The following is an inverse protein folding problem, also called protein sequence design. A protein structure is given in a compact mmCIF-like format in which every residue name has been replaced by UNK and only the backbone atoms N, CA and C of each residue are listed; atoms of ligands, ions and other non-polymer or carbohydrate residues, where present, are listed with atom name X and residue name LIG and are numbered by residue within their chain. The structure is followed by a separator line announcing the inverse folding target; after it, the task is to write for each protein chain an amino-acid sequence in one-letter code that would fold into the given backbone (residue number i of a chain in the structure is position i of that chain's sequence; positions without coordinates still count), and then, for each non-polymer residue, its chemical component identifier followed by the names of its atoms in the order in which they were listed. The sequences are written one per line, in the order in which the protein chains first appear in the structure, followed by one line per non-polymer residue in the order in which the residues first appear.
data_IF_552230543367
#
_entry.id   IF_552230543367
#
_cell.length_a   1.000
_cell.length_b   1.000
_cell.length_c   1.000
_cell.angle_alpha   90.00
_cell.angle_beta   90.00
_cell.angle_gamma   90.00
#
_symmetry.space_group_name_H-M   'P 1'
#
loop_
_entity.id
_entity.type
_entity.pdbx_description
1 polymer ?
#
# COMPACT_ATOMS: atom_id res chain seq x y z
N UNK A 1 12.00 -68.58 -43.92
CA UNK A 1 10.85 -68.11 -43.12
C UNK A 1 10.83 -66.57 -43.15
N UNK A 2 10.16 -65.66 -44.08
CA UNK A 2 10.58 -64.42 -43.64
C UNK A 2 8.84 -63.79 -43.27
N UNK A 3 9.47 -62.43 -42.62
CA UNK A 3 9.01 -60.58 -42.47
C UNK A 3 7.40 -61.59 -41.71
N UNK A 4 6.99 -60.13 -40.19
CA UNK A 4 6.66 -58.68 -40.96
C UNK A 4 6.81 -57.77 -39.64
N UNK A 5 7.88 -56.48 -39.65
CA UNK A 5 7.88 -55.85 -38.77
C UNK A 5 6.91 -54.61 -39.37
N UNK A 6 5.29 -54.02 -38.22
CA UNK A 6 4.14 -53.43 -38.61
C UNK A 6 4.82 -52.33 -37.81
N UNK A 7 5.22 -51.56 -39.14
CA UNK A 7 5.89 -49.69 -38.69
C UNK A 7 4.97 -48.78 -38.28
N UNK A 8 4.02 -48.70 -37.42
CA UNK A 8 3.04 -47.37 -36.57
C UNK A 8 3.13 -46.05 -37.67
N UNK A 9 2.03 -45.79 -38.13
CA UNK A 9 2.67 -44.21 -38.80
C UNK A 9 1.93 -43.11 -37.71
N UNK A 10 2.94 -42.72 -36.79
CA UNK A 10 3.06 -41.50 -36.18
C UNK A 10 2.11 -40.47 -37.50
N UNK A 11 1.00 -39.62 -36.94
CA UNK A 11 -0.11 -38.66 -37.95
C UNK A 11 1.31 -37.38 -38.19
N UNK A 12 1.64 -36.93 -38.68
CA UNK A 12 2.69 -36.09 -39.15
C UNK A 12 1.67 -34.36 -38.80
N UNK A 13 1.72 -33.86 -37.50
CA UNK A 13 1.33 -32.50 -37.46
C UNK A 13 1.11 -31.45 -38.40
N UNK A 14 0.32 -31.15 -38.75
CA UNK A 14 0.31 -30.23 -40.13
C UNK A 14 0.87 -28.72 -39.42
N UNK A 15 1.44 -28.06 -40.40
CA UNK A 15 2.60 -27.42 -39.84
C UNK A 15 1.22 -25.95 -39.74
N UNK A 16 0.12 -26.12 -40.36
CA UNK A 16 -1.01 -25.08 -39.91
C UNK A 16 -1.25 -25.20 -39.27
N UNK A 17 -1.64 -26.22 -38.73
CA UNK A 17 -2.60 -26.58 -37.70
C UNK A 17 -1.23 -26.21 -35.98
N UNK A 18 -0.27 -26.17 -36.15
CA UNK A 18 0.97 -25.62 -35.65
C UNK A 18 0.86 -24.22 -35.19
N UNK A 19 0.94 -23.23 -36.55
CA UNK A 19 0.84 -21.99 -36.81
C UNK A 19 -0.88 -21.67 -35.83
N UNK A 20 -1.64 -22.34 -36.48
CA UNK A 20 -2.78 -22.10 -35.58
C UNK A 20 -2.91 -21.99 -34.51
N UNK A 21 -2.19 -22.76 -33.46
CA UNK A 21 -2.38 -23.26 -31.91
C UNK A 21 -1.11 -21.85 -31.25
N UNK A 22 -0.36 -21.54 -31.93
CA UNK A 22 1.04 -20.23 -31.60
C UNK A 22 0.16 -18.94 -31.74
N UNK A 23 -0.71 -18.94 -32.69
CA UNK A 23 -1.31 -17.90 -33.10
C UNK A 23 -2.50 -17.50 -31.65
N UNK A 24 -3.26 -19.19 -31.32
CA UNK A 24 -4.25 -18.75 -30.38
C UNK A 24 -3.60 -18.39 -29.00
N UNK A 25 -2.32 -19.04 -29.25
CA UNK A 25 -1.50 -18.94 -27.71
C UNK A 25 -1.46 -17.50 -27.61
N UNK A 26 -0.62 -16.62 -28.39
CA UNK A 26 -0.27 -15.36 -27.85
C UNK A 26 -1.50 -14.67 -27.81
N UNK A 27 -2.73 -14.71 -28.66
CA UNK A 27 -3.54 -14.22 -28.41
C UNK A 27 -4.55 -14.34 -27.14
N UNK A 28 -4.54 -15.35 -26.41
CA UNK A 28 -4.57 -15.85 -25.16
C UNK A 28 -3.86 -14.54 -24.03
N UNK A 29 -2.39 -15.11 -24.59
CA UNK A 29 -1.55 -14.11 -23.38
C UNK A 29 -1.83 -12.85 -23.87
N UNK A 30 -1.82 -11.96 -25.08
CA UNK A 30 -2.56 -10.67 -25.22
C UNK A 30 -3.68 -10.54 -24.67
N UNK A 31 -4.66 -11.19 -23.94
CA UNK A 31 -5.77 -10.88 -23.35
C UNK A 31 -5.68 -10.96 -21.97
N UNK A 32 -4.75 -11.48 -21.08
CA UNK A 32 -4.62 -11.46 -20.09
C UNK A 32 -4.14 -10.65 -19.21
N UNK A 33 -3.70 -9.39 -20.15
CA UNK A 33 -3.00 -8.37 -19.57
C UNK A 33 -3.97 -7.36 -19.30
N UNK A 34 -4.60 -7.32 -19.67
CA UNK A 34 -5.95 -6.03 -19.81
C UNK A 34 -6.75 -6.17 -18.54
N UNK A 35 -6.62 -6.97 -17.45
CA UNK A 35 -8.08 -7.56 -16.42
C UNK A 35 -7.92 -7.02 -14.99
N UNK A 36 -6.28 -6.85 -14.64
CA UNK A 36 -6.35 -6.26 -12.89
C UNK A 36 -6.61 -4.67 -13.14
N UNK A 37 -8.11 -4.53 -12.83
CA UNK A 37 -8.05 -3.18 -12.17
C UNK A 37 -7.58 -2.68 -11.06
N UNK A 38 -6.79 -1.69 -10.63
CA UNK A 38 -6.46 -1.33 -9.22
C UNK A 38 -7.89 -1.55 -8.04
N UNK A 39 -7.38 -2.30 -7.01
CA UNK A 39 -8.06 -1.97 -5.57
C UNK A 39 -8.54 -0.55 -5.39
N UNK A 40 -9.76 -0.44 -5.72
CA UNK A 40 -9.67 1.21 -5.08
C UNK A 40 -11.18 0.96 -3.86
N UNK A 41 -10.81 1.46 -2.69
CA UNK A 41 -11.34 1.48 -1.29
C UNK A 41 -11.38 3.41 -1.44
N UNK A 42 -12.19 3.45 -0.46
CA UNK A 42 -12.10 5.07 0.10
C UNK A 42 -11.60 4.70 1.50
N UNK A 43 -10.63 5.77 1.11
CA UNK A 43 -9.77 5.81 2.46
C UNK A 43 -8.81 7.65 2.50
N UNK A 44 -8.02 7.61 3.14
CA UNK A 44 -7.50 8.62 3.14
C UNK A 44 -5.69 8.49 2.94
N UNK A 45 -4.98 9.57 2.53
CA UNK A 45 -3.61 10.10 2.94
C UNK A 45 -3.29 11.04 2.91
N UNK A 46 -2.71 11.34 4.33
CA UNK A 46 -2.30 12.26 5.25
C UNK A 46 -1.12 12.03 5.90
N UNK A 47 -0.52 13.80 6.01
CA UNK A 47 0.55 13.83 7.13
C UNK A 47 0.22 15.12 7.44
N UNK A 48 1.42 14.99 8.81
CA UNK A 48 1.25 16.72 9.46
C UNK A 48 2.30 17.16 10.16
N UNK A 49 3.62 17.78 9.54
CA UNK A 49 4.94 18.04 10.70
C UNK A 49 4.63 18.83 11.38
N UNK A 50 3.55 19.77 11.32
CA UNK A 50 3.44 21.14 12.08
C UNK A 50 2.83 19.71 13.49
N UNK A 51 1.99 19.13 13.47
CA UNK A 51 0.96 18.21 14.71
C UNK A 51 2.11 17.07 15.21
N UNK A 52 2.91 16.81 14.01
CA UNK A 52 4.18 15.51 14.11
C UNK A 52 5.67 16.38 15.33
N UNK A 53 5.55 17.36 14.77
CA UNK A 53 6.66 18.24 15.47
C UNK A 53 8.07 18.35 14.48
N UNK A 54 7.80 17.76 13.44
CA UNK A 54 9.13 17.02 12.60
C UNK A 54 9.42 18.36 11.78
N UNK A 55 8.44 19.30 11.04
CA UNK A 55 8.27 20.25 9.98
C UNK A 55 10.18 21.18 10.61
N UNK A 56 9.83 21.59 11.89
CA UNK A 56 11.22 22.86 12.21
C UNK A 56 12.63 21.75 11.67
N UNK A 57 12.46 20.28 11.57
CA UNK A 57 14.30 20.07 11.31
C UNK A 57 14.45 19.34 9.94
N UNK A 58 12.96 19.13 9.42
CA UNK A 58 12.67 18.13 8.46
C UNK A 58 12.02 18.71 7.51
N UNK A 59 13.14 19.02 6.04
CA UNK A 59 12.09 19.43 4.71
C UNK A 59 11.48 17.97 4.13
N UNK A 60 10.46 17.73 3.71
CA UNK A 60 10.20 16.71 2.83
C UNK A 60 10.25 17.61 1.30
N UNK A 61 11.02 16.62 0.36
CA UNK A 61 11.18 16.98 -0.83
C UNK A 61 10.57 16.23 -2.15
N UNK A 62 10.29 14.66 -1.73
CA UNK A 62 9.53 14.28 -2.20
C UNK A 62 8.42 13.21 -1.57
N UNK A 63 7.23 12.62 -1.83
CA UNK A 63 6.17 11.90 -1.57
C UNK A 63 5.62 11.53 -2.48
N UNK A 64 5.56 10.06 -2.54
CA UNK A 64 4.32 8.93 -3.60
C UNK A 64 3.49 7.85 -2.87
N UNK A 65 2.30 7.92 -2.37
CA UNK A 65 1.61 6.58 -2.12
C UNK A 65 1.03 6.00 -3.24
N UNK A 66 1.58 5.26 -3.44
CA UNK A 66 1.97 4.65 -4.79
C UNK A 66 2.11 5.63 -6.26
N UNK A 67 1.50 4.76 -7.36
CA UNK A 67 1.44 5.13 -8.69
C UNK A 67 0.35 5.99 -9.56
N UNK A 68 -0.43 5.14 -8.87
CA UNK A 68 -1.93 5.15 -9.53
C UNK A 68 -2.69 6.16 -9.15
N UNK A 69 -2.61 7.21 -8.27
CA UNK A 69 -3.55 8.20 -8.26
C UNK A 69 -1.89 9.62 -7.88
N UNK A 70 -2.63 10.53 -8.77
CA UNK A 70 -1.38 11.62 -8.50
C UNK A 70 -1.80 12.70 -7.85
N UNK A 71 -2.92 12.84 -6.87
CA UNK A 71 -3.25 13.99 -5.58
C UNK A 71 -2.28 12.94 -4.23
N UNK A 72 -1.63 12.06 -4.34
CA UNK A 72 -1.04 11.47 -3.27
C UNK A 72 0.35 11.25 -3.73
N UNK A 73 0.65 12.46 -4.97
CA UNK A 73 2.12 12.21 -5.00
C UNK A 73 2.64 13.53 -5.20
N UNK A 74 3.83 14.07 -4.94
CA UNK A 74 3.85 15.17 -5.23
C UNK A 74 6.18 15.15 -4.99
N UNK A 75 6.32 16.21 -6.29
CA UNK A 75 7.96 16.82 -5.72
C UNK A 75 8.03 17.77 -6.04
N UNK A 76 8.98 18.67 -4.88
CA UNK A 76 9.72 19.88 -5.08
C UNK A 76 11.21 19.75 -4.54
N UNK A 77 11.90 20.29 -4.91
CA UNK A 77 13.30 20.60 -3.98
C UNK A 77 13.76 21.24 -3.02
N UNK A 78 12.62 22.19 -3.18
CA UNK A 78 12.72 23.63 -2.25
C UNK A 78 11.45 22.98 -1.03
N UNK A 79 11.30 21.96 -1.20
CA UNK A 79 10.29 20.81 0.19
C UNK A 79 8.71 21.35 -1.13
N UNK A 80 7.98 20.13 0.15
CA UNK A 80 6.61 20.30 -0.58
C UNK A 80 5.83 20.89 0.82
N UNK A 81 5.19 21.37 1.10
CA UNK A 81 4.00 21.92 2.28
C UNK A 81 4.06 20.92 3.10
N UNK A 82 4.71 21.30 4.92
CA UNK A 82 4.36 19.97 5.77
C UNK A 82 2.93 18.96 6.14
N UNK A 83 2.02 19.89 5.56
CA UNK A 83 0.80 19.11 5.59
C UNK A 83 0.25 18.84 4.16
N UNK A 84 -0.66 17.30 4.28
CA UNK A 84 -1.15 17.41 3.11
C UNK A 84 -2.37 16.17 3.39
N UNK A 85 -3.43 16.56 3.11
CA UNK A 85 -4.43 14.92 3.31
C UNK A 85 -5.42 15.06 1.92
N UNK A 86 -5.53 13.74 1.73
CA UNK A 86 -6.50 12.89 0.50
C UNK A 86 -7.33 12.33 1.10
N UNK A 87 -8.77 12.84 1.09
CA UNK A 87 -9.30 11.40 1.01
C UNK A 87 -10.28 10.78 0.01
N UNK A 88 -11.01 10.02 -0.31
CA UNK A 88 -11.55 9.40 -1.23
C UNK A 88 -11.62 8.38 -1.64
N UNK A 89 -12.42 7.55 -2.87
CA UNK A 89 -12.12 6.52 -3.88
C UNK A 89 -10.83 6.83 -4.20
N UNK A 90 -9.92 5.59 -3.94
CA UNK A 90 -8.80 6.11 -4.35
C UNK A 90 -8.07 4.36 -4.69
N UNK A 91 -6.95 4.48 -4.96
CA UNK A 91 -6.18 2.90 -5.36
C UNK A 91 -5.82 2.82 -4.06
N UNK A 92 -5.54 1.69 -3.59
CA UNK A 92 -4.76 0.95 -1.94
C UNK A 92 -3.44 0.87 -2.92
N UNK A 93 -2.67 1.43 -2.15
CA UNK A 93 -0.82 1.70 -2.73
C UNK A 93 -0.37 0.39 -2.37
N UNK A 94 0.72 0.00 -3.21
CA UNK A 94 1.67 -1.25 -2.87
C UNK A 94 2.67 -0.74 -2.29
N UNK A 95 3.40 0.60 -2.17
CA UNK A 95 4.19 1.27 -1.28
C UNK A 95 3.73 2.97 -1.41
N UNK A 96 4.82 3.22 -0.25
CA UNK A 96 4.99 4.99 0.52
C UNK A 96 6.20 5.09 0.13
N UNK A 97 6.42 5.98 -0.76
CA UNK A 97 7.80 6.65 -0.77
C UNK A 97 7.98 7.91 -0.47
N UNK A 98 9.14 8.06 0.12
CA UNK A 98 8.98 9.39 0.49
C UNK A 98 10.90 9.89 0.53
N UNK A 99 11.01 11.02 0.39
CA UNK A 99 12.54 11.71 0.20
C UNK A 99 12.76 13.07 1.34
N UNK A 100 13.42 13.22 2.20
CA UNK A 100 13.59 14.18 2.79
C UNK A 100 14.78 14.95 3.14
N UNK A 101 14.87 15.79 3.82
CA UNK A 101 16.17 16.59 4.03
C UNK A 101 16.15 17.13 5.39
N UNK A 102 17.29 16.62 5.99
CA UNK A 102 17.37 17.58 7.69
C UNK A 102 17.73 18.97 7.43
N UNK A 103 16.97 19.83 7.71
CA UNK A 103 17.50 20.70 7.66
C UNK A 103 19.00 21.26 8.25
N UNK A 104 19.17 21.03 9.65
CA UNK A 104 20.89 21.37 10.00
C UNK A 104 22.07 20.85 9.21
N UNK A 105 21.65 19.31 8.44
CA UNK A 105 23.30 18.82 8.05
C UNK A 105 23.03 19.28 6.48
N UNK A 106 21.45 19.36 5.64
CA UNK A 106 21.30 19.74 5.00
C UNK A 106 21.43 17.64 3.62
N UNK A 107 21.50 16.80 5.01
CA UNK A 107 21.94 15.32 4.43
C UNK A 107 19.79 15.01 3.91
N UNK A 108 20.17 14.52 2.82
CA UNK A 108 19.19 13.86 2.38
C UNK A 108 18.89 12.37 2.64
N UNK A 109 17.38 11.68 2.66
CA UNK A 109 17.05 10.68 2.65
C UNK A 109 16.31 10.14 1.89
N UNK A 110 15.93 8.67 1.67
CA UNK A 110 15.12 8.46 1.07
C UNK A 110 14.57 7.16 1.30
N UNK A 111 13.15 6.48 1.27
CA UNK A 111 13.02 5.17 1.84
C UNK A 111 11.75 5.31 0.88
N UNK A 112 11.63 3.65 0.49
CA UNK A 112 10.58 3.19 -0.32
C UNK A 112 9.83 2.10 0.91
N UNK A 113 8.91 2.09 1.54
CA UNK A 113 8.17 1.29 2.55
C UNK A 113 7.32 0.43 1.52
N UNK A 114 7.22 -0.95 1.30
CA UNK A 114 6.03 -1.86 0.91
C UNK A 114 5.41 -2.12 1.33
N UNK A 115 4.19 -1.86 1.32
CA UNK A 115 2.85 -1.68 1.72
C UNK A 115 1.69 -2.62 1.50
N UNK A 116 2.11 -3.89 0.35
CA UNK A 116 1.27 -5.09 0.30
C UNK A 116 1.15 -5.94 1.56
N UNK A 117 2.06 -6.42 2.66
CA UNK A 117 1.82 -7.43 4.16
C UNK A 117 1.55 -6.68 4.90
N UNK A 118 1.39 -5.32 4.85
CA UNK A 118 1.68 -4.29 5.94
C UNK A 118 0.13 -3.70 6.38
N UNK A 119 -0.64 -3.54 5.36
CA UNK A 119 -2.07 -2.76 5.35
C UNK A 119 -2.97 -3.92 5.91
N UNK A 120 -4.04 -3.19 6.74
CA UNK A 120 -5.59 -4.45 6.85
C UNK A 120 -6.31 -4.61 5.55
N UNK A 121 -6.18 -5.84 5.84
CA UNK A 121 -7.16 -6.39 4.57
C UNK A 121 -8.81 -5.38 4.21
N UNK A 122 -9.36 -4.59 5.23
CA UNK A 122 -10.06 -3.59 4.82
C UNK A 122 -9.64 -2.18 5.24
N UNK A 123 -9.73 -1.16 4.09
CA UNK A 123 -9.29 0.24 4.36
C UNK A 123 -10.36 0.99 4.78
N UNK A 124 -11.45 0.36 4.48
CA UNK A 124 -12.29 1.69 4.20
C UNK A 124 -12.36 2.46 5.67
N UNK A 125 -12.52 3.69 5.09
CA UNK A 125 -12.54 5.05 6.27
C UNK A 125 -10.85 5.22 6.57
N UNK A 126 -9.99 4.14 7.08
CA UNK A 126 -8.99 5.02 7.78
C UNK A 126 -7.99 5.37 6.83
N UNK A 127 -7.04 6.13 7.60
CA UNK A 127 -5.43 6.76 7.16
C UNK A 127 -4.52 6.06 6.95
N UNK A 128 -3.85 6.54 5.96
CA UNK A 128 -2.16 6.01 6.04
C UNK A 128 -1.67 7.67 6.07
N UNK A 129 -0.60 7.28 6.99
CA UNK A 129 0.16 8.61 7.55
C UNK A 129 1.17 8.38 7.56
N UNK A 130 2.31 9.15 7.48
CA UNK A 130 3.94 8.82 8.25
C UNK A 130 4.48 10.18 9.00
N UNK A 131 5.14 9.70 9.71
CA UNK A 131 5.85 10.89 10.75
C UNK A 131 7.34 10.65 9.94
N UNK A 132 8.28 11.65 10.20
CA UNK A 132 9.47 11.37 10.04
C UNK A 132 10.87 12.03 11.55
N UNK A 133 11.71 11.46 11.72
CA UNK A 133 12.70 11.82 12.91
C UNK A 133 13.94 11.44 12.99
N UNK A 134 14.56 12.25 12.41
CA UNK A 134 15.85 12.21 12.11
C UNK A 134 16.03 11.35 10.77
N UNK A 135 16.64 10.43 10.48
CA UNK A 135 17.09 9.57 9.50
C UNK A 135 16.01 8.56 9.45
N UNK A 136 15.02 8.64 10.37
CA UNK A 136 13.76 7.33 10.09
C UNK A 136 12.43 7.82 9.74
N UNK A 137 12.39 6.74 8.68
CA UNK A 137 10.64 7.20 8.77
C UNK A 137 9.39 6.13 9.23
N UNK A 138 8.35 6.55 9.79
CA UNK A 138 7.36 5.97 10.67
C UNK A 138 5.99 5.98 9.83
N UNK A 139 5.52 4.93 9.56
CA UNK A 139 4.65 5.19 9.05
C UNK A 139 3.22 4.36 9.62
N UNK A 140 2.00 4.46 9.60
CA UNK A 140 1.07 4.53 10.71
C UNK A 140 -0.53 4.15 9.83
N UNK A 141 -1.36 3.14 10.17
CA UNK A 141 -2.25 3.04 9.69
C UNK A 141 -3.28 3.93 10.84
N UNK A 142 -4.05 4.61 10.76
CA UNK A 142 -5.23 5.64 11.41
C UNK A 142 -6.60 4.85 11.25
N UNK A 143 -7.14 4.20 12.27
CA UNK A 143 -8.67 3.78 11.92
C UNK A 143 -10.04 4.37 12.12
N UNK A 144 -11.22 4.79 11.62
CA UNK A 144 -11.72 5.71 11.73
C UNK A 144 -12.72 5.84 13.74
N UNK A 145 -12.06 4.39 13.95
CA UNK A 145 -12.63 3.97 15.41
C UNK A 145 -11.85 5.75 16.39
N UNK A 146 -12.81 6.05 17.21
CA UNK A 146 -12.09 6.68 18.43
C UNK A 146 -11.87 6.03 19.50
N UNK A 147 -10.84 6.44 20.34
CA UNK A 147 -10.18 6.05 21.83
C UNK A 147 -11.50 6.18 22.71
N UNK A 148 -11.90 5.91 24.23
CA UNK A 148 -12.73 6.35 24.49
C UNK A 148 -12.79 7.50 25.28
N UNK A 149 -11.09 7.62 25.67
CA UNK A 149 -11.47 8.93 26.37
C UNK A 149 -9.61 9.48 25.62
N UNK A 150 -9.80 10.52 24.72
CA UNK A 150 -8.44 11.24 24.21
C UNK A 150 -7.68 11.62 25.67
N UNK A 151 -6.28 10.99 24.55
CA UNK A 151 -4.89 11.42 25.95
C UNK A 151 -4.82 12.79 26.16
N UNK A 152 -3.66 13.19 26.84
CA UNK A 152 -2.84 14.15 27.04
C UNK A 152 -1.59 14.14 25.82
N UNK A 153 -1.09 13.25 25.52
CA UNK A 153 -0.10 13.35 24.44
C UNK A 153 -0.15 11.74 23.72
N UNK A 154 0.01 11.89 22.49
CA UNK A 154 -0.08 10.84 21.50
C UNK A 154 0.95 9.77 21.89
N UNK A 155 0.21 8.35 22.01
CA UNK A 155 0.99 7.25 22.72
C UNK A 155 2.38 7.00 21.11
N UNK A 156 1.67 6.87 19.98
CA UNK A 156 2.66 6.80 19.05
C UNK A 156 3.39 8.30 18.54
N UNK A 157 4.26 8.18 17.69
CA UNK A 157 4.28 9.68 17.31
C UNK A 157 3.73 10.74 16.24
N UNK A 158 2.64 10.14 16.16
CA UNK A 158 1.90 10.67 15.35
C UNK A 158 0.31 11.22 16.22
N UNK A 159 0.39 12.57 16.39
CA UNK A 159 -0.76 13.34 16.74
C UNK A 159 -2.15 12.31 16.81
N UNK A 160 -2.52 11.34 15.24
CA UNK A 160 -3.51 10.93 15.54
C UNK A 160 -4.21 9.84 16.44
N UNK A 161 -2.81 9.54 16.92
CA UNK A 161 -3.20 8.06 17.87
C UNK A 161 -3.44 9.06 19.24
N UNK A 162 -3.63 10.61 19.28
CA UNK A 162 -4.29 10.73 20.64
C UNK A 162 -6.04 10.63 20.77
N UNK A 163 -6.48 10.50 19.96
CA UNK A 163 -8.32 10.56 20.17
C UNK A 163 -8.87 8.88 18.83
N UNK A 164 -7.78 8.67 17.97
CA UNK A 164 -7.90 7.21 17.46
C UNK A 164 -6.83 6.37 17.48
N UNK A 165 -7.83 5.26 17.25
CA UNK A 165 -7.08 3.93 17.10
C UNK A 165 -5.86 3.46 15.86
N UNK A 166 -4.90 3.51 16.37
CA UNK A 166 -3.64 3.65 15.43
C UNK A 166 -2.26 2.54 15.36
N UNK A 167 -1.86 2.47 14.69
CA UNK A 167 -1.17 1.04 14.16
C UNK A 167 -0.13 1.70 13.72
N UNK A 168 1.15 1.28 14.09
CA UNK A 168 2.70 1.63 13.18
C UNK A 168 2.79 0.41 12.97
N UNK A 169 3.19 0.35 11.13
CA UNK A 169 3.10 -0.13 10.51
C UNK A 169 4.60 -0.54 9.48
N UNK A 170 5.06 0.65 9.85
CA UNK A 170 7.05 0.72 9.90
C UNK A 170 7.62 1.66 10.47
N UNK A 171 8.63 1.24 11.13
CA UNK A 171 9.50 0.30 10.74
C UNK A 171 8.95 -1.56 11.37
N UNK A 172 8.65 -1.53 11.93
CA UNK A 172 7.70 -2.32 13.05
C UNK A 172 7.23 -3.14 11.90
N UNK A 173 7.81 -4.13 11.62
CA UNK A 173 6.48 -5.98 11.12
C UNK A 173 5.62 -6.13 12.22
N UNK A 174 5.22 -5.49 13.26
CA UNK A 174 3.57 -6.41 13.60
C UNK A 174 3.18 -6.82 12.54
N UNK A 175 3.57 -8.23 12.08
CA UNK A 175 3.07 -9.08 11.38
C UNK A 175 2.04 -9.20 11.66
N UNK A 176 0.56 -9.37 11.48
CA UNK A 176 -0.59 -8.91 11.75
C UNK A 176 -0.43 -9.89 12.30
N UNK A 177 -0.70 -9.79 14.15
CA UNK A 177 -1.39 -10.48 14.91
C UNK A 177 -2.42 -11.13 14.41
N UNK A 178 -2.82 -12.02 13.72
CA UNK A 178 -3.89 -12.67 13.39
C UNK A 178 -5.04 -12.91 14.71
N UNK A 179 -4.69 -12.99 15.61
CA UNK A 179 -5.81 -12.96 16.93
C UNK A 179 -6.33 -11.45 17.34
N UNK A 180 -6.15 -10.09 16.77
CA UNK A 180 -6.76 -9.14 16.91
C UNK A 180 -7.57 -9.16 15.73
N UNK A 181 -7.67 -9.49 14.32
CA UNK A 181 -8.63 -9.09 13.85
C UNK A 181 -9.49 -10.55 13.44
N UNK A 182 -8.94 -11.40 14.39
CA UNK A 182 -9.90 -12.78 14.12
C UNK A 182 -10.58 -13.44 15.27
N UNK A 183 -9.64 -13.14 16.83
CA UNK A 183 -10.54 -13.68 17.25
C UNK A 183 -11.76 -12.29 18.31
N UNK A 184 -12.50 -12.39 17.95
CA UNK A 184 -14.14 -12.28 18.74
C UNK A 184 -13.54 -10.73 19.68
N UNK A 185 -13.02 -9.74 18.85
CA UNK A 185 -13.16 -8.54 20.12
C UNK A 185 -14.07 -8.75 21.45
N UNK A 186 -13.81 -8.32 22.43
CA UNK A 186 -15.31 -8.14 23.18
C UNK A 186 -16.63 -7.21 22.99
N UNK A 187 -16.06 -6.59 21.97
CA UNK A 187 -17.12 -5.51 21.33
C UNK A 187 -17.80 -5.92 20.44
N UNK A 188 -17.82 -6.57 19.30
CA UNK A 188 -18.47 -6.43 17.86
C UNK A 188 -20.34 -6.30 18.59
N UNK A 189 -20.09 -4.91 17.56
CA UNK A 189 -21.77 -4.20 17.28
C UNK A 189 -22.49 -5.82 17.05
N UNK A 190 -23.84 -5.20 17.44
CA UNK A 190 -24.81 -6.47 16.86
C UNK A 190 -24.81 -5.91 15.22
N UNK A 191 -25.13 -7.22 14.23
CA UNK A 191 -25.49 -6.84 13.11
C UNK A 191 -26.54 -5.87 12.87
N UNK A 192 -26.55 -4.88 12.03
CA UNK A 192 -27.47 -4.14 11.58
C UNK A 192 -28.36 -4.80 10.60
N UNK A 193 -29.19 -5.78 10.99
CA UNK A 193 -30.37 -6.03 9.95
C UNK A 193 -31.66 -4.90 10.23
N UNK A 194 -31.72 -4.17 8.78
CA UNK A 194 -32.97 -3.88 8.37
C UNK A 194 -32.77 -3.33 7.11
#
# INVERSE_FOLDING_TARGET
MGLTVTRSAGKAFSAHNLLRVIVALLLVMTLAACATRPHVVAHGFAFNGWRDHWYPQITVLEYAYGDKYHMTRRKNEDGVPPGTAVFGAMPVADFLYVRWRLQETGETFEERVDLRDRLPADLWAHYITFVIDGPQLYVYVVTPEQIKVRLTKPPLRTWWSIDRVTYEIYPTVRSADRTYLGAAAPWAPASHEH
#
